data_IF_059116182924
#
_entry.id   IF_059116182924
#
_cell.length_a   1.000
_cell.length_b   1.000
_cell.length_c   1.000
_cell.angle_alpha   90.00
_cell.angle_beta   90.00
_cell.angle_gamma   90.00
#
_symmetry.space_group_name_H-M   'P 1'
#
loop_
_entity.id
_entity.type
_entity.pdbx_description
1 polymer ?
#
# COMPACT_ATOMS: atom_id res chain seq x y z
N UNK A 1 -0.71 -18.09 -0.97
CA UNK A 1 -1.80 -18.32 -2.36
C UNK A 1 -1.33 -17.10 -3.07
N UNK A 2 -1.34 -16.82 -4.35
CA UNK A 2 -1.37 -15.63 -5.44
C UNK A 2 -2.30 -15.84 -6.45
N UNK A 3 -3.60 -14.74 -6.54
CA UNK A 3 -4.20 -14.93 -7.91
C UNK A 3 -4.56 -13.63 -8.44
N UNK A 4 -4.76 -13.52 -9.40
CA UNK A 4 -4.52 -12.51 -10.56
C UNK A 4 -6.69 -12.18 -10.54
N UNK A 5 -7.00 -11.34 -9.76
CA UNK A 5 -8.50 -11.30 -9.89
C UNK A 5 -8.45 -10.65 -11.55
N UNK A 6 -7.87 -9.67 -11.92
CA UNK A 6 -7.80 -8.74 -12.81
C UNK A 6 -6.21 -8.44 -13.39
N UNK A 7 -6.08 -8.32 -14.71
CA UNK A 7 -4.83 -7.78 -15.30
C UNK A 7 -5.29 -6.45 -15.77
N UNK A 8 -6.27 -6.41 -16.44
CA UNK A 8 -6.37 -5.27 -17.22
C UNK A 8 -6.64 -4.19 -16.62
N UNK A 9 -6.88 -3.10 -16.45
CA UNK A 9 -8.01 -1.55 -15.67
C UNK A 9 -8.66 -1.63 -15.57
N UNK A 10 -8.78 -1.02 -14.31
CA UNK A 10 -10.39 -1.61 -13.97
C UNK A 10 -10.52 0.44 -13.12
N UNK A 11 -12.30 0.63 -13.25
CA UNK A 11 -11.95 1.97 -12.81
C UNK A 11 -12.88 1.86 -11.05
N UNK A 12 -11.91 2.99 -10.32
CA UNK A 12 -11.97 2.76 -9.29
C UNK A 12 -13.14 4.15 -8.58
N UNK A 13 -13.82 3.95 -7.68
CA UNK A 13 -13.95 5.23 -7.01
C UNK A 13 -14.03 5.14 -5.59
N UNK A 14 -13.68 6.42 -5.08
CA UNK A 14 -12.85 6.08 -3.69
C UNK A 14 -13.87 7.20 -3.20
N UNK A 15 -14.06 6.74 -1.52
CA UNK A 15 -15.36 7.59 -0.25
C UNK A 15 -14.90 7.97 0.57
N UNK A 16 -14.79 9.18 0.78
CA UNK A 16 -13.73 9.67 2.18
C UNK A 16 -14.91 10.31 3.31
N UNK A 17 -14.49 9.83 4.82
CA UNK A 17 -15.11 10.29 5.45
C UNK A 17 -15.88 11.63 5.68
N UNK A 18 -15.22 12.82 4.84
CA UNK A 18 -15.52 14.19 5.18
C UNK A 18 -15.95 14.73 4.19
N UNK A 19 -15.92 14.49 3.03
CA UNK A 19 -15.54 15.20 1.83
C UNK A 19 -16.01 14.57 0.60
N UNK A 20 -16.27 15.09 -0.80
CA UNK A 20 -17.31 14.53 -1.52
C UNK A 20 -16.02 13.16 -2.26
N UNK A 21 -17.04 12.37 -3.10
CA UNK A 21 -16.81 10.91 -3.68
C UNK A 21 -15.33 11.35 -4.62
N UNK A 22 -14.41 11.15 -4.72
CA UNK A 22 -13.54 11.24 -5.77
C UNK A 22 -13.72 9.92 -6.49
N UNK A 23 -14.24 10.05 -7.88
CA UNK A 23 -14.20 8.75 -8.95
C UNK A 23 -13.01 9.28 -10.03
N UNK A 24 -12.55 8.35 -10.34
CA UNK A 24 -11.11 8.19 -11.21
C UNK A 24 -10.54 7.77 -11.17
N UNK A 25 -9.73 6.54 -10.24
CA UNK A 25 -8.66 6.20 -10.54
C UNK A 25 -8.82 5.00 -11.20
N UNK A 26 -7.58 4.49 -12.10
CA UNK A 26 -7.07 3.46 -12.79
C UNK A 26 -6.73 2.47 -11.76
N UNK A 27 -7.39 1.15 -11.33
CA UNK A 27 -6.78 -0.01 -10.81
C UNK A 27 -6.19 -0.78 -11.42
N UNK A 28 -4.96 -1.71 -11.21
CA UNK A 28 -4.12 -2.20 -12.15
C UNK A 28 -3.59 -3.53 -11.35
N UNK A 29 -3.33 -4.95 -12.07
CA UNK A 29 -2.80 -5.90 -11.64
C UNK A 29 -3.99 -6.40 -10.57
N UNK A 30 -5.09 -6.34 -9.91
CA UNK A 30 -5.70 -7.03 -9.22
C UNK A 30 -5.09 -8.04 -8.83
N UNK A 31 -4.75 -8.65 -7.66
CA UNK A 31 -4.19 -9.55 -7.67
C UNK A 31 -5.15 -9.79 -5.81
N UNK A 32 -5.02 -11.03 -5.60
CA UNK A 32 -5.66 -11.58 -4.24
C UNK A 32 -4.28 -12.46 -3.66
N UNK A 33 -3.74 -12.43 -3.04
CA UNK A 33 -2.89 -13.04 -1.79
C UNK A 33 -3.88 -13.81 -0.97
N UNK A 34 -3.52 -14.62 -0.71
CA UNK A 34 -4.33 -15.95 0.59
C UNK A 34 -3.07 -16.36 1.30
N UNK A 35 -3.54 -15.90 2.31
CA UNK A 35 -2.42 -16.52 3.39
C UNK A 35 -3.42 -16.80 4.99
N UNK A 36 -3.35 -18.14 5.25
CA UNK A 36 -4.05 -18.88 6.24
C UNK A 36 -5.74 -18.21 6.13
N UNK A 37 -5.97 -17.59 6.58
CA UNK A 37 -7.64 -17.25 6.50
C UNK A 37 -7.69 -15.78 6.05
N UNK A 38 -6.72 -15.18 5.75
CA UNK A 38 -6.44 -13.87 5.19
C UNK A 38 -6.34 -13.70 4.05
N UNK A 39 -7.42 -12.97 3.08
CA UNK A 39 -7.14 -12.61 1.75
C UNK A 39 -6.88 -11.07 1.67
N UNK A 40 -5.69 -10.37 1.11
CA UNK A 40 -5.07 -9.31 0.83
C UNK A 40 -4.99 -8.95 -0.65
N UNK A 41 -6.53 -8.53 -1.03
CA UNK A 41 -6.69 -7.47 -2.35
C UNK A 41 -5.56 -6.35 -2.61
N UNK A 42 -4.74 -6.83 -3.45
CA UNK A 42 -3.62 -5.54 -3.50
C UNK A 42 -4.32 -4.99 -5.11
N UNK A 43 -4.19 -3.97 -4.75
CA UNK A 43 -4.50 -2.85 -6.27
C UNK A 43 -3.15 -1.82 -7.01
N UNK A 44 -2.54 -1.82 -7.82
CA UNK A 44 -1.56 -1.40 -8.28
C UNK A 44 -2.45 0.49 -9.00
N UNK A 45 -2.51 1.25 -8.22
CA UNK A 45 -2.67 2.91 -8.83
C UNK A 45 -1.47 3.30 -9.51
N UNK A 46 -0.26 2.99 -9.53
CA UNK A 46 1.17 4.04 -9.79
C UNK A 46 0.96 4.47 -11.22
N UNK A 47 0.21 3.87 -11.82
CA UNK A 47 0.23 4.49 -12.86
C UNK A 47 -0.79 5.73 -13.20
N UNK A 48 -1.82 5.84 -12.26
CA UNK A 48 -2.36 7.14 -12.05
C UNK A 48 -1.12 8.26 -11.67
N UNK A 49 -0.30 8.37 -11.21
CA UNK A 49 0.90 9.37 -11.07
C UNK A 49 2.03 9.83 -12.49
N UNK A 50 1.79 8.90 -13.88
CA UNK A 50 2.37 8.64 -14.71
C UNK A 50 1.87 9.45 -15.52
N UNK A 51 0.45 10.32 -14.87
CA UNK A 51 -0.16 11.16 -16.42
C UNK A 51 0.74 12.37 -16.86
N UNK A 52 0.77 12.72 -18.42
CA UNK A 52 1.39 13.71 -18.84
C UNK A 52 0.90 14.91 -18.38
N UNK A 53 -0.63 15.06 -18.00
CA UNK A 53 -1.63 16.22 -17.68
C UNK A 53 -1.90 16.29 -16.27
N UNK A 54 -0.76 16.95 -15.17
CA UNK A 54 -0.74 17.19 -13.75
C UNK A 54 -2.26 17.31 -13.68
N UNK A 55 -2.97 17.99 -14.34
CA UNK A 55 -4.10 18.65 -14.25
C UNK A 55 -5.66 17.97 -13.98
N UNK A 56 -5.53 16.19 -14.80
CA UNK A 56 -6.19 15.50 -15.05
C UNK A 56 -6.47 14.98 -13.67
N UNK A 57 -7.93 14.48 -13.84
CA UNK A 57 -8.94 14.02 -12.44
C UNK A 57 -8.27 13.24 -12.08
N UNK A 58 -7.93 12.29 -12.90
CA UNK A 58 -7.33 10.83 -12.29
C UNK A 58 -5.81 10.91 -11.66
N UNK A 59 -4.92 12.21 -12.06
CA UNK A 59 -3.60 12.68 -11.19
C UNK A 59 -3.96 12.94 -9.90
N UNK A 60 -5.06 14.02 -9.92
CA UNK A 60 -5.14 15.22 -8.78
C UNK A 60 -6.16 14.04 -7.72
N UNK A 61 -6.81 13.15 -7.94
CA UNK A 61 -7.27 11.88 -7.16
C UNK A 61 -6.17 10.96 -6.67
N UNK A 62 -5.50 10.72 -7.12
CA UNK A 62 -4.30 10.03 -6.85
C UNK A 62 -3.24 10.88 -5.64
N UNK A 63 -2.89 11.87 -6.61
CA UNK A 63 -1.68 13.25 -5.23
C UNK A 63 -2.80 13.35 -4.04
N UNK A 64 -4.72 13.43 -3.96
CA UNK A 64 -5.53 13.26 -3.00
C UNK A 64 -5.54 12.32 -2.06
N UNK A 65 -6.11 10.67 -2.66
CA UNK A 65 -5.54 9.75 -2.07
C UNK A 65 -4.07 9.50 -0.71
N UNK A 66 -3.14 10.02 -1.62
CA UNK A 66 -1.95 9.76 -1.28
C UNK A 66 -1.96 11.14 0.39
N UNK A 67 -2.57 12.09 0.64
CA UNK A 67 -2.80 13.17 1.52
C UNK A 67 -3.96 12.77 2.07
N UNK A 68 -4.84 12.18 1.99
CA UNK A 68 -6.18 11.95 2.68
C UNK A 68 -6.67 10.61 2.91
N UNK A 69 -5.70 9.16 2.76
CA UNK A 69 -5.52 7.79 2.67
C UNK A 69 -6.15 7.30 4.29
N UNK A 70 -6.10 7.93 5.26
CA UNK A 70 -6.27 7.99 6.58
C UNK A 70 -8.29 8.28 6.67
N UNK A 71 -8.13 9.13 5.87
CA UNK A 71 -9.90 9.67 5.90
C UNK A 71 -10.53 8.67 4.70
N UNK A 72 -10.31 7.65 3.96
CA UNK A 72 -10.68 6.94 3.27
C UNK A 72 -12.32 5.87 3.81
N UNK A 73 -12.87 5.95 3.48
CA UNK A 73 -14.00 5.37 4.01
C UNK A 73 -14.70 3.98 3.15
N UNK A 74 -14.80 4.31 1.81
CA UNK A 74 -15.09 2.54 1.32
C UNK A 74 -14.09 3.03 -0.31
N UNK A 75 -14.17 1.73 -1.09
CA UNK A 75 -14.10 1.81 -2.54
C UNK A 75 -14.21 1.07 -3.35
N UNK A 76 -15.09 1.43 -4.56
CA UNK A 76 -15.80 0.44 -5.00
C UNK A 76 -15.23 0.59 -6.88
N UNK A 77 -15.22 -1.24 -7.16
CA UNK A 77 -14.45 -1.69 -7.91
C UNK A 77 -15.89 -2.01 -8.81
N UNK A 78 -16.58 -1.33 -9.80
CA UNK A 78 -17.59 -2.12 -10.96
C UNK A 78 -17.35 -3.18 -11.58
N UNK A 79 -16.13 -3.40 -11.40
CA UNK A 79 -15.69 -4.85 -12.28
C UNK A 79 -16.57 -6.33 -11.78
N UNK A 80 -17.75 -6.54 -12.37
CA UNK A 80 -18.09 -8.26 -12.04
C UNK A 80 -17.13 -9.65 -12.12
N UNK A 81 -15.63 -9.17 -12.74
CA UNK A 81 -14.64 -10.56 -12.84
C UNK A 81 -14.04 -10.23 -11.47
N UNK A 82 -13.93 -9.13 -10.94
CA UNK A 82 -13.24 -8.92 -9.98
C UNK A 82 -13.93 -9.06 -8.56
N UNK A 83 -15.57 -9.26 -8.57
CA UNK A 83 -16.77 -9.54 -7.97
C UNK A 83 -16.70 -11.07 -7.31
N UNK A 84 -16.50 -11.76 -8.84
CA UNK A 84 -17.04 -12.86 -9.05
C UNK A 84 -15.61 -13.80 -8.75
N UNK A 85 -14.46 -13.90 -8.88
CA UNK A 85 -13.59 -14.22 -8.47
C UNK A 85 -12.97 -13.68 -7.59
N UNK A 86 -13.23 -12.75 -6.58
CA UNK A 86 -13.18 -12.80 -4.98
C UNK A 86 -14.38 -13.80 -4.01
N UNK A 87 -15.48 -13.63 -4.40
CA UNK A 87 -16.17 -14.47 -4.37
C UNK A 87 -16.18 -15.85 -4.26
N UNK A 88 -15.41 -16.47 -5.06
CA UNK A 88 -15.10 -17.61 -5.43
C UNK A 88 -13.78 -18.29 -4.29
N UNK A 89 -13.08 -17.44 -4.05
CA UNK A 89 -12.27 -17.69 -3.11
C UNK A 89 -12.70 -17.30 -1.40
N UNK A 90 -12.98 -16.59 -1.57
CA UNK A 90 -13.83 -16.23 -0.03
C UNK A 90 -14.93 -17.28 0.41
N UNK A 91 -15.65 -17.83 -0.59
CA UNK A 91 -16.60 -18.78 0.01
C UNK A 91 -16.05 -20.20 0.05
N UNK A 92 -14.83 -20.64 0.05
CA UNK A 92 -13.83 -21.60 -0.04
C UNK A 92 -13.17 -21.50 1.32
N UNK A 93 -13.19 -20.01 2.20
CA UNK A 93 -12.49 -20.13 3.71
C UNK A 93 -13.24 -20.46 4.76
N UNK A 94 -12.89 -20.85 6.12
CA UNK A 94 -13.37 -20.64 6.96
C UNK A 94 -12.89 -19.28 7.87
N UNK A 95 -14.00 -18.29 8.22
CA UNK A 95 -14.09 -17.41 8.37
C UNK A 95 -12.78 -16.45 7.85
N UNK A 96 -13.13 -15.75 6.55
CA UNK A 96 -12.18 -15.09 6.02
C UNK A 96 -12.30 -14.11 6.72
N UNK A 97 -11.10 -13.41 6.54
CA UNK A 97 -10.72 -11.64 6.50
C UNK A 97 -10.22 -11.07 5.47
N UNK A 98 -10.76 -9.61 5.42
CA UNK A 98 -10.32 -9.09 4.00
C UNK A 98 -9.79 -7.97 4.50
N UNK A 99 -8.27 -7.73 3.75
CA UNK A 99 -7.58 -6.80 3.60
C UNK A 99 -7.67 -5.61 2.16
N UNK A 100 -7.37 -4.54 1.96
CA UNK A 100 -7.08 -4.21 1.09
C UNK A 100 -5.97 -3.62 0.69
N UNK A 101 -4.87 -3.54 -0.03
CA UNK A 101 -3.80 -2.54 0.15
C UNK A 101 -3.69 -1.92 -1.33
N UNK A 102 -3.54 -0.34 -1.59
CA UNK A 102 -3.24 0.21 -2.53
C UNK A 102 -1.82 0.52 -2.68
N UNK A 103 -1.26 0.37 -3.79
CA UNK A 103 0.08 0.69 -4.03
C UNK A 103 0.12 1.93 -4.80
N UNK A 104 0.72 2.76 -4.72
CA UNK A 104 0.66 4.15 -4.92
C UNK A 104 2.04 4.36 -5.13
N UNK A 105 2.85 3.64 -5.72
CA UNK A 105 4.33 3.96 -5.58
C UNK A 105 4.68 5.36 -7.04
N UNK A 106 5.28 6.25 -6.54
CA UNK A 106 6.33 5.94 -5.35
C UNK A 106 5.89 6.72 -3.95
N UNK A 107 5.03 7.30 -3.87
CA UNK A 107 3.69 7.97 -2.96
C UNK A 107 3.15 6.80 -1.79
N UNK A 108 3.32 5.77 -1.65
CA UNK A 108 3.38 4.87 -0.68
C UNK A 108 2.62 4.13 -1.17
N UNK A 109 2.46 2.86 0.50
CA UNK A 109 1.59 1.70 -0.07
C UNK A 109 0.62 1.68 1.14
N UNK A 110 -0.74 1.78 0.87
CA UNK A 110 -1.72 2.01 2.19
C UNK A 110 -2.33 0.45 2.18
N UNK A 111 -2.47 0.06 3.53
CA UNK A 111 -3.06 -1.21 4.17
C UNK A 111 -4.17 -0.94 4.76
N UNK A 112 -5.31 -1.42 4.79
CA UNK A 112 -6.93 -1.32 5.38
C UNK A 112 -7.45 -2.95 5.38
N UNK A 113 -7.84 -2.88 6.18
CA UNK A 113 -8.65 -3.95 6.80
C UNK A 113 -10.20 -3.57 6.89
N UNK A 114 -10.74 -4.45 5.43
CA UNK A 114 -11.93 -4.18 4.82
C UNK A 114 -13.21 -4.55 5.02
N UNK A 115 -14.58 -4.53 4.47
CA UNK A 115 -15.59 -5.14 4.51
C UNK A 115 -16.05 -5.34 3.35
N UNK A 116 -16.27 -6.42 2.46
CA UNK A 116 -16.77 -6.81 1.16
C UNK A 116 -17.85 -6.65 1.18
N UNK A 117 -18.97 -5.91 0.45
CA UNK A 117 -20.05 -5.41 -0.12
C UNK A 117 -20.68 -6.25 -1.99
N UNK A 118 -21.25 -6.55 -1.76
CA UNK A 118 -22.09 -7.23 -3.30
C UNK A 118 -22.65 -5.40 -3.61
N UNK A 119 -22.47 -4.99 -5.15
CA UNK A 119 -23.34 -3.86 -5.54
C UNK A 119 -24.57 -4.38 -6.71
N UNK A 120 -25.60 -3.99 -6.16
CA UNK A 120 -26.54 -4.76 -7.20
C UNK A 120 -26.83 -4.19 -8.30
N UNK A 121 -26.20 -3.51 -9.16
CA UNK A 121 -25.05 -3.10 -10.41
C UNK A 121 -24.17 -4.02 -10.78
N UNK A 122 -23.64 -5.03 -10.21
CA UNK A 122 -22.25 -5.59 -10.70
C UNK A 122 -21.14 -4.89 -9.60
N UNK A 123 -20.20 -5.42 -9.70
CA UNK A 123 -19.07 -5.16 -9.06
C UNK A 123 -18.69 -5.08 -7.32
N UNK A 124 -17.61 -4.73 -6.67
CA UNK A 124 -17.85 -4.60 -5.17
C UNK A 124 -17.27 -3.57 -4.74
N UNK A 125 -18.16 -3.02 -3.62
CA UNK A 125 -17.27 -2.56 -2.48
C UNK A 125 -16.87 -3.26 -1.34
N UNK A 126 -15.45 -2.27 -1.04
CA UNK A 126 -14.57 -2.25 0.26
C UNK A 126 -14.81 -1.54 0.94
N UNK A 127 -16.21 -1.41 2.14
CA UNK A 127 -15.97 -0.50 3.14
C UNK A 127 -14.62 -0.23 4.53
N UNK A 128 -13.93 0.13 4.77
CA UNK A 128 -13.30 0.38 5.61
C UNK A 128 -13.32 0.07 7.15
N UNK A 129 -12.77 -0.42 7.22
CA UNK A 129 -12.90 -1.04 8.94
C UNK A 129 -11.56 -0.14 9.84
N UNK A 130 -10.63 -0.39 9.06
CA UNK A 130 -9.47 -0.05 9.79
C UNK A 130 -8.45 0.37 8.90
N UNK A 131 -7.76 1.38 9.26
CA UNK A 131 -6.44 1.21 8.60
C UNK A 131 -5.26 0.52 9.19
N UNK A 132 -4.10 -0.57 8.95
CA UNK A 132 -3.43 -0.75 9.61
C UNK A 132 -1.81 -1.18 9.16
N UNK A 133 -1.43 0.65 9.28
CA UNK A 133 0.31 1.23 9.04
C UNK A 133 0.56 0.51 7.55
N UNK A 134 1.73 1.25 7.19
CA UNK A 134 2.68 1.45 6.30
C UNK A 134 3.88 0.14 6.39
N UNK A 135 4.18 -0.27 5.80
CA UNK A 135 5.51 -0.83 5.10
C UNK A 135 6.29 -0.05 4.07
N UNK A 136 6.57 0.61 5.22
CA UNK A 136 7.53 1.94 4.68
C UNK A 136 8.94 1.14 4.07
N UNK A 137 8.87 1.10 2.44
CA UNK A 137 10.22 0.37 2.23
C UNK A 137 11.35 2.08 2.06
N UNK A 138 11.76 2.23 3.40
CA UNK A 138 12.83 3.20 3.51
C UNK A 138 13.82 2.51 4.50
N UNK A 139 14.02 1.75 4.03
CA UNK A 139 15.16 1.05 4.34
C UNK A 139 16.82 1.60 3.60
N UNK A 140 16.97 2.87 4.34
CA UNK A 140 18.52 3.31 4.11
C UNK A 140 19.38 2.20 4.72
N UNK A 141 20.03 1.93 4.02
CA UNK A 141 21.41 0.88 4.25
C UNK A 141 22.31 1.54 5.79
N UNK A 142 22.81 0.67 6.47
CA UNK A 142 23.27 0.80 7.79
C UNK A 142 24.64 1.32 6.92
N UNK A 143 24.95 2.43 7.81
CA UNK A 143 26.23 3.54 8.04
C UNK A 143 26.19 3.83 9.00
N UNK A 144 27.02 2.71 10.23
CA UNK A 144 28.67 2.51 10.55
C UNK A 144 28.68 1.40 11.77
N UNK A 145 29.85 0.65 11.76
CA UNK A 145 29.66 0.05 13.03
C UNK A 145 30.54 0.81 13.91
N UNK A 146 30.45 0.48 15.34
CA UNK A 146 31.15 1.13 16.33
C UNK A 146 32.57 0.30 16.30
N UNK A 147 33.52 1.16 15.78
CA UNK A 147 35.03 0.85 16.72
C UNK A 147 35.04 0.87 18.29
N UNK A 148 35.49 -0.63 18.58
CA UNK A 148 36.04 -0.41 19.87
C UNK A 148 37.62 0.14 20.12
N UNK A 149 37.61 0.82 21.33
CA UNK A 149 38.34 0.88 22.48
C UNK A 149 40.07 0.51 22.10
N UNK A 150 40.87 1.72 22.16
CA UNK A 150 42.10 1.54 22.20
C UNK A 150 41.95 2.69 23.56
N UNK A 151 41.93 2.05 24.64
CA UNK A 151 42.70 2.76 26.00
C UNK A 151 43.66 3.46 26.43
N UNK A 152 44.30 4.85 26.55
CA UNK A 152 45.69 5.38 26.56
C UNK A 152 46.71 4.73 27.13
N UNK A 153 48.03 5.22 27.55
CA UNK A 153 48.88 5.68 29.02
C UNK A 153 49.95 5.66 28.17
N UNK A 154 50.94 6.90 29.08
CA UNK A 154 52.53 6.29 29.04
C UNK A 154 53.08 7.52 28.52
N UNK A 155 53.09 8.86 29.13
CA UNK A 155 54.54 9.55 29.41
C UNK A 155 55.35 8.89 30.01
N UNK A 156 56.52 9.18 28.75
CA UNK A 156 58.02 9.20 29.54
C UNK A 156 59.00 9.72 28.91
N UNK A 157 59.73 10.82 28.82
CA UNK A 157 60.83 11.51 28.38
C UNK A 157 61.66 11.22 29.23
N UNK A 158 62.92 10.80 29.50
CA UNK A 158 64.09 11.55 29.25
C UNK A 158 65.24 11.22 28.50
N UNK A 159 65.91 12.32 27.53
CA UNK A 159 67.01 12.72 27.99
C UNK A 159 68.54 11.58 26.95
N UNK A 160 69.38 12.69 26.18
CA UNK A 160 70.58 12.72 26.41
C UNK A 160 71.27 11.46 25.40
N UNK A 161 72.05 12.03 24.30
CA UNK A 161 73.59 12.11 23.99
C UNK A 161 73.84 12.65 22.46
N UNK A 162 75.03 13.15 22.72
CA UNK A 162 75.39 13.87 21.23
C UNK A 162 75.97 12.74 20.21
N UNK A 163 76.23 12.92 19.13
CA UNK A 163 77.25 12.71 18.67
C UNK A 163 77.15 13.74 17.43
#
# INVERSE_FOLDING_TARGET
>A
MKYSLRKTPSHLHLTYKYGEANGGLLGRNLVLEVEANVLTLEIDLSANLLARNKQSAWYLDAVGLSSNYHKLKSLQCPDNLVRARLIRVWDGMQDPKLRMRLVLSPRGRYLYEVAPHSLFMGGIQLDVQAFLEEESETGTPETSSPQPDAAPLGEADPHRKHA
#
